data_IF_541668115521
#
_entry.id   IF_541668115521
#
_cell.length_a   1.000
_cell.length_b   1.000
_cell.length_c   1.000
_cell.angle_alpha   90.00
_cell.angle_beta   90.00
_cell.angle_gamma   90.00
#
_symmetry.space_group_name_H-M   'P 1'
#
loop_
_entity.id
_entity.type
_entity.pdbx_description
1 polymer ?
#
# COMPACT_ATOMS: atom_id res chain seq x y z
N UNK A 1 21.97 7.19 -3.36
CA UNK A 1 20.89 7.56 -2.81
C UNK A 1 19.39 6.33 -2.84
N UNK A 2 19.22 5.47 -1.92
CA UNK A 2 18.53 4.10 -2.46
C UNK A 2 17.49 3.55 -1.05
N UNK A 3 16.29 3.86 -1.18
CA UNK A 3 15.79 4.03 0.12
C UNK A 3 14.15 3.08 -0.30
N UNK A 4 14.23 1.80 0.43
CA UNK A 4 13.24 0.55 0.24
C UNK A 4 13.36 -0.66 0.81
N UNK A 5 11.95 -0.21 1.70
CA UNK A 5 11.10 -1.26 2.52
C UNK A 5 9.73 -1.21 3.07
N UNK A 6 9.25 -2.01 2.43
CA UNK A 6 7.14 -2.28 2.48
C UNK A 6 6.71 -2.89 3.32
N UNK A 7 5.37 -2.73 3.92
CA UNK A 7 4.75 -3.60 4.24
C UNK A 7 2.91 -2.86 3.66
N UNK A 8 1.94 -3.71 3.43
CA UNK A 8 0.56 -3.64 3.39
C UNK A 8 -0.41 -4.77 3.94
N UNK A 9 -1.25 -4.37 4.99
CA UNK A 9 -2.11 -5.42 5.47
C UNK A 9 -3.63 -5.88 5.68
N UNK A 10 -4.48 -6.71 5.06
CA UNK A 10 -5.83 -6.49 5.05
C UNK A 10 -6.52 -7.22 5.78
N UNK A 11 -7.61 -7.24 6.59
CA UNK A 11 -8.34 -7.97 7.60
C UNK A 11 -7.66 -8.03 9.07
N UNK A 12 -9.28 -8.29 9.67
CA UNK A 12 -9.05 -8.92 11.29
C UNK A 12 -8.95 -10.19 11.38
N UNK A 13 -8.33 -10.82 11.72
CA UNK A 13 -8.13 -12.31 12.70
C UNK A 13 -8.09 -11.89 13.80
N UNK A 14 -9.21 -12.92 14.80
CA UNK A 14 -9.82 -12.99 15.95
C UNK A 14 -8.48 -13.48 16.85
N UNK A 15 -7.95 -12.63 17.97
CA UNK A 15 -7.51 -12.94 18.49
C UNK A 15 -7.11 -14.35 19.51
N UNK A 16 -6.20 -15.34 18.98
CA UNK A 16 -6.01 -15.93 19.90
C UNK A 16 -4.59 -16.46 20.43
N UNK A 17 -3.78 -16.55 21.62
CA UNK A 17 -3.08 -16.07 22.28
C UNK A 17 -1.83 -17.16 21.90
N UNK A 18 -0.62 -16.78 21.37
CA UNK A 18 0.70 -17.80 21.42
C UNK A 18 1.93 -16.99 22.59
N UNK A 19 1.92 -18.02 24.16
CA UNK A 19 2.90 -17.67 24.46
C UNK A 19 4.24 -18.32 23.95
N UNK A 20 5.39 -17.72 24.28
CA UNK A 20 6.76 -18.78 23.74
C UNK A 20 7.54 -17.21 24.24
N UNK A 21 8.56 -17.34 24.88
CA UNK A 21 9.36 -17.08 25.19
C UNK A 21 11.40 -17.32 24.07
N UNK A 22 11.63 -15.83 23.85
CA UNK A 22 13.29 -15.82 23.85
C UNK A 22 13.40 -16.17 22.22
N UNK A 23 13.85 -14.89 21.43
CA UNK A 23 15.68 -14.27 21.30
C UNK A 23 15.75 -12.69 21.26
N UNK A 24 16.41 -12.84 22.03
CA UNK A 24 16.53 -11.43 21.85
C UNK A 24 18.20 -10.80 20.63
N UNK A 25 17.79 -10.49 19.44
CA UNK A 25 18.50 -9.87 18.38
C UNK A 25 17.63 -8.58 18.23
N UNK A 26 18.44 -7.58 18.81
CA UNK A 26 17.98 -5.85 18.22
C UNK A 26 17.91 -5.74 17.33
N UNK A 27 16.77 -5.60 16.40
CA UNK A 27 15.83 -5.16 15.50
C UNK A 27 16.27 -3.58 15.28
N UNK A 28 16.87 -3.04 14.07
CA UNK A 28 16.92 -1.49 14.01
C UNK A 28 15.60 -1.30 13.71
N UNK A 29 15.20 0.06 13.97
CA UNK A 29 13.74 0.16 14.73
C UNK A 29 12.73 0.33 13.46
N UNK A 30 11.61 -0.35 13.93
CA UNK A 30 10.19 -0.11 12.80
C UNK A 30 9.92 0.95 12.47
N UNK A 31 9.27 1.20 11.61
CA UNK A 31 8.51 2.28 11.55
C UNK A 31 7.48 2.12 11.89
N UNK A 32 7.10 2.37 13.21
CA UNK A 32 6.04 2.27 14.02
C UNK A 32 4.17 2.84 13.25
N UNK A 33 3.62 2.12 13.15
CA UNK A 33 2.22 2.89 12.97
C UNK A 33 2.48 3.75 13.93
N UNK A 34 1.85 5.40 13.15
CA UNK A 34 1.70 6.60 13.76
C UNK A 34 0.75 5.64 15.15
N UNK A 35 1.00 6.98 16.16
CA UNK A 35 0.04 6.60 17.22
C UNK A 35 -0.99 7.04 17.06
N UNK A 36 -2.71 6.49 17.53
CA UNK A 36 -4.22 6.50 17.29
C UNK A 36 -3.98 7.99 16.54
N UNK A 37 -3.67 9.28 17.57
CA UNK A 37 -4.05 10.69 17.21
C UNK A 37 -3.58 11.02 15.96
N UNK A 38 -2.17 11.05 15.79
CA UNK A 38 -1.51 10.80 14.73
C UNK A 38 -2.08 10.30 13.55
N UNK A 39 -2.37 9.18 13.48
CA UNK A 39 -3.23 8.72 12.50
C UNK A 39 -4.43 9.51 11.96
N UNK A 40 -5.30 10.04 12.51
CA UNK A 40 -6.26 10.79 12.83
C UNK A 40 -5.79 12.03 11.84
N UNK A 41 -4.91 12.91 12.41
CA UNK A 41 -4.16 13.86 11.73
C UNK A 41 -3.88 13.63 10.47
N UNK A 42 -3.11 12.69 9.82
CA UNK A 42 -2.53 12.36 8.75
C UNK A 42 -3.89 11.87 7.79
N UNK A 43 -4.73 11.38 8.29
CA UNK A 43 -6.03 11.03 7.57
C UNK A 43 -6.74 12.58 7.16
N UNK A 44 -6.97 13.24 7.64
CA UNK A 44 -7.49 14.52 7.76
C UNK A 44 -7.13 15.25 6.93
N UNK A 45 -5.51 15.37 6.42
CA UNK A 45 -4.42 16.03 5.76
C UNK A 45 -4.34 15.41 4.37
N UNK A 46 -4.86 13.82 4.46
CA UNK A 46 -5.08 13.64 3.00
C UNK A 46 -6.40 14.22 2.33
N UNK A 47 -7.49 13.87 2.93
CA UNK A 47 -8.33 13.96 2.37
C UNK A 47 -8.73 15.54 2.07
N UNK A 48 -7.96 16.32 2.92
CA UNK A 48 -7.82 17.96 2.98
C UNK A 48 -7.55 18.51 1.13
N UNK A 49 -5.98 17.20 1.17
CA UNK A 49 -5.44 17.35 -0.42
C UNK A 49 -6.08 16.59 -1.36
N UNK A 50 -6.57 15.93 -1.12
CA UNK A 50 -7.67 15.46 -2.08
C UNK A 50 -8.93 16.20 -2.47
N UNK A 51 -9.30 16.58 -1.29
CA UNK A 51 -10.49 17.83 -1.96
C UNK A 51 -9.97 19.48 -2.58
N UNK A 52 -8.52 19.46 -2.06
CA UNK A 52 -7.93 20.70 -2.79
C UNK A 52 -7.59 20.45 -4.23
N UNK A 53 -7.51 19.04 -4.92
CA UNK A 53 -7.54 18.73 -6.00
C UNK A 53 -8.63 18.81 -6.87
N UNK A 54 -9.80 18.84 -6.24
CA UNK A 54 -11.44 18.67 -6.83
C UNK A 54 -11.79 17.33 -6.96
N UNK A 55 -11.04 16.52 -6.23
CA UNK A 55 -11.75 14.84 -6.32
C UNK A 55 -13.14 14.42 -5.72
N UNK A 56 -14.44 14.29 -6.16
CA UNK A 56 -15.54 14.07 -5.66
C UNK A 56 -15.37 12.28 -4.87
N UNK A 57 -16.11 12.32 -3.98
CA UNK A 57 -15.77 10.85 -3.37
C UNK A 57 -16.92 10.00 -4.31
N UNK A 58 -17.65 10.51 -5.19
CA UNK A 58 -18.40 9.17 -5.63
C UNK A 58 -17.68 9.22 -7.63
N UNK A 59 -16.74 9.73 -7.42
CA UNK A 59 -16.05 9.88 -9.02
C UNK A 59 -15.21 8.41 -9.34
N UNK A 60 -15.44 7.98 -10.73
CA UNK A 60 -14.93 6.65 -10.83
C UNK A 60 -13.68 6.70 -11.23
N UNK A 61 -12.67 6.50 -10.78
CA UNK A 61 -11.14 6.48 -10.97
C UNK A 61 -10.61 6.02 -12.11
N UNK A 62 -9.95 6.91 -13.41
CA UNK A 62 -9.68 5.45 -14.46
C UNK A 62 -8.19 4.94 -13.56
N UNK A 63 -8.45 3.37 -13.87
CA UNK A 63 -7.81 2.48 -13.46
C UNK A 63 -6.69 1.92 -14.35
N UNK A 64 -6.62 2.71 -15.59
CA UNK A 64 -5.86 2.24 -16.89
C UNK A 64 -3.96 1.98 -16.38
N UNK A 65 -3.39 1.21 -16.67
CA UNK A 65 -2.25 0.63 -16.49
C UNK A 65 -1.66 2.08 -17.62
N UNK A 66 -0.26 1.90 -17.13
CA UNK A 66 0.80 2.77 -18.22
C UNK A 66 0.79 1.85 -19.33
N UNK A 67 1.16 2.41 -20.37
CA UNK A 67 1.57 1.67 -21.89
C UNK A 67 2.76 0.64 -21.63
N UNK A 68 3.12 -0.14 -22.38
CA UNK A 68 3.90 -1.30 -22.03
C UNK A 68 5.25 -0.67 -22.11
N UNK A 69 5.56 0.52 -23.00
CA UNK A 69 6.84 1.09 -23.18
C UNK A 69 7.05 1.81 -21.56
N UNK A 70 6.27 2.55 -21.22
CA UNK A 70 6.21 3.34 -20.28
C UNK A 70 6.39 2.34 -19.02
N UNK A 71 5.98 1.16 -19.04
CA UNK A 71 6.08 0.19 -17.75
C UNK A 71 6.94 -0.47 -18.00
N UNK A 72 7.69 -0.81 -19.21
CA UNK A 72 8.69 -1.61 -18.74
C UNK A 72 10.26 -0.69 -18.45
N UNK A 73 10.26 0.66 -18.93
CA UNK A 73 10.94 1.30 -18.57
C UNK A 73 11.25 1.82 -17.05
N UNK A 74 9.85 2.36 -16.33
CA UNK A 74 9.70 1.85 -15.24
C UNK A 74 10.41 1.03 -14.37
N UNK A 75 9.68 -0.52 -14.92
CA UNK A 75 10.34 -1.28 -13.90
C UNK A 75 12.02 -1.47 -14.07
N UNK A 76 12.27 -1.43 -15.43
CA UNK A 76 13.81 -1.26 -15.51
C UNK A 76 14.64 -0.37 -14.83
N UNK A 77 13.94 1.41 -14.60
CA UNK A 77 14.38 2.15 -13.55
C UNK A 77 14.39 1.71 -12.30
N UNK A 78 13.62 0.73 -11.79
CA UNK A 78 13.34 0.57 -10.55
C UNK A 78 13.49 -0.71 -9.81
N UNK A 79 14.55 -1.41 -10.97
CA UNK A 79 15.04 -2.92 -10.95
C UNK A 79 15.96 -3.22 -9.55
N UNK A 80 16.84 -2.49 -9.24
CA UNK A 80 17.40 -2.68 -8.01
C UNK A 80 16.65 -2.62 -6.77
N UNK A 81 15.54 -1.73 -6.68
CA UNK A 81 14.50 -1.36 -5.57
C UNK A 81 13.61 -3.17 -5.75
N UNK A 82 13.12 -3.47 -7.00
CA UNK A 82 12.32 -4.61 -6.85
C UNK A 82 13.21 -5.80 -6.49
N UNK A 83 14.31 -5.40 -6.82
CA UNK A 83 15.19 -6.86 -6.76
C UNK A 83 15.42 -7.01 -5.25
N UNK A 84 15.93 -6.53 -4.14
CA UNK A 84 16.03 -6.40 -2.88
C UNK A 84 14.61 -6.19 -2.26
N UNK A 85 13.50 -5.81 -2.80
CA UNK A 85 11.91 -6.13 -1.87
C UNK A 85 11.37 -7.26 -2.25
N UNK A 86 11.98 -8.47 -3.69
CA UNK A 86 11.15 -9.75 -3.35
C UNK A 86 10.97 -10.08 -2.74
N UNK A 87 12.40 -10.56 -1.94
CA UNK A 87 12.34 -11.45 -0.94
C UNK A 87 11.99 -11.45 0.32
N UNK A 88 11.46 -10.28 0.60
CA UNK A 88 10.94 -9.34 1.22
C UNK A 88 9.22 -9.81 1.45
N UNK A 89 8.87 -9.20 0.17
CA UNK A 89 7.43 -9.43 -0.18
C UNK A 89 7.08 -10.62 -0.03
N UNK A 90 8.09 -11.27 -0.68
CA UNK A 90 7.30 -13.35 -0.76
C UNK A 90 7.66 -13.62 0.81
N UNK A 91 8.42 -13.30 1.62
CA UNK A 91 8.03 -13.94 3.13
C UNK A 91 6.98 -12.79 3.64
N UNK A 92 6.82 -12.01 3.47
CA UNK A 92 5.54 -11.53 4.25
C UNK A 92 4.10 -11.89 3.20
N UNK A 93 4.00 -12.78 2.28
CA UNK A 93 2.78 -13.56 1.60
C UNK A 93 3.09 -14.45 2.62
N UNK A 94 4.38 -14.76 2.28
CA UNK A 94 4.21 -16.34 3.59
C UNK A 94 3.39 -16.16 4.81
N UNK A 95 3.49 -15.33 5.46
CA UNK A 95 3.60 -15.04 6.26
C UNK A 95 1.21 -14.60 6.63
N UNK A 96 0.74 -14.40 5.56
CA UNK A 96 -0.61 -13.99 5.61
C UNK A 96 -0.80 -14.85 4.29
N UNK A 97 -0.41 -16.02 3.87
CA UNK A 97 -0.88 -16.66 3.15
C UNK A 97 -2.62 -17.00 3.63
N UNK A 98 -3.64 -17.46 2.47
CA UNK A 98 -5.09 -17.83 2.92
C UNK A 98 -6.04 -16.38 4.29
N UNK A 99 -5.21 -15.35 4.65
CA UNK A 99 -5.93 -14.04 4.27
C UNK A 99 -6.57 -13.56 3.56
N UNK A 100 -6.71 -13.46 2.45
CA UNK A 100 -7.01 -13.43 1.10
C UNK A 100 -6.63 -11.43 1.19
N UNK A 101 -5.14 -11.54 0.93
CA UNK A 101 -4.21 -10.41 1.38
C UNK A 101 -3.21 -10.56 0.14
N UNK A 102 -3.11 -8.83 -0.19
CA UNK A 102 -1.82 -8.69 -1.15
C UNK A 102 -0.85 -7.72 -0.76
N UNK A 103 0.33 -7.96 -1.16
CA UNK A 103 1.75 -7.51 -1.00
C UNK A 103 2.12 -6.96 -2.23
N UNK A 104 1.85 -5.54 -2.32
CA UNK A 104 2.17 -4.73 -3.26
C UNK A 104 3.72 -3.97 -3.55
N UNK A 105 4.38 -3.64 -4.21
CA UNK A 105 5.11 -2.62 -3.97
C UNK A 105 4.98 -1.56 -5.13
N UNK A 106 5.51 -0.21 -4.99
CA UNK A 106 5.26 0.73 -5.79
C UNK A 106 6.55 1.40 -6.00
N UNK A 107 6.43 2.22 -6.85
CA UNK A 107 7.35 3.63 -7.14
C UNK A 107 7.12 4.59 -6.57
N UNK A 108 7.82 5.38 -6.41
CA UNK A 108 7.96 6.75 -5.89
C UNK A 108 6.50 7.90 -6.18
N UNK A 109 6.52 7.17 -7.36
CA UNK A 109 4.75 8.28 -8.00
C UNK A 109 3.58 7.13 -7.50
N UNK A 110 3.89 6.27 -7.20
CA UNK A 110 2.55 5.64 -6.49
C UNK A 110 1.80 4.63 -7.90
N UNK A 111 3.02 4.41 -8.81
CA UNK A 111 2.63 3.23 -9.38
C UNK A 111 2.91 2.03 -8.94
N UNK A 112 2.32 0.97 -9.01
CA UNK A 112 2.75 -0.42 -8.78
C UNK A 112 3.73 -0.95 -9.70
N UNK A 113 4.62 -1.46 -9.16
CA UNK A 113 5.91 -2.38 -9.69
C UNK A 113 5.37 -4.08 -9.90
N UNK A 114 4.52 -4.34 -8.52
CA UNK A 114 4.55 -5.87 -8.35
C UNK A 114 3.93 -6.26 -7.71
N UNK A 115 2.90 -7.37 -7.48
CA UNK A 115 1.80 -7.50 -6.74
C UNK A 115 2.05 -9.27 -6.44
N UNK A 116 1.78 -9.61 -5.35
CA UNK A 116 1.87 -10.90 -4.60
C UNK A 116 0.23 -10.88 -3.80
N UNK A 117 -0.10 -12.26 -3.64
CA UNK A 117 -1.12 -12.63 -3.37
C UNK A 117 -1.84 -14.08 -4.26
N UNK A 118 -2.90 -14.28 -3.50
CA UNK A 118 -3.42 -15.66 -3.74
C UNK A 118 -4.54 -15.58 -5.12
N UNK A 119 -4.80 -16.54 -6.14
CA UNK A 119 -5.08 -16.87 -7.15
C UNK A 119 -6.41 -16.29 -7.19
N UNK A 120 -7.44 -16.63 -5.60
CA UNK A 120 -8.63 -15.98 -5.87
C UNK A 120 -8.81 -14.70 -5.56
N UNK A 121 -7.63 -14.06 -4.63
CA UNK A 121 -7.65 -12.57 -3.95
C UNK A 121 -7.54 -11.87 -5.04
N UNK A 122 -6.49 -12.30 -6.20
CA UNK A 122 -6.04 -11.09 -7.38
C UNK A 122 -6.77 -10.86 -7.87
N UNK A 123 -8.03 -12.28 -8.32
CA UNK A 123 -9.13 -11.63 -9.38
C UNK A 123 -10.26 -10.72 -8.67
N UNK A 124 -10.29 -10.66 -7.09
CA UNK A 124 -11.36 -9.47 -6.41
C UNK A 124 -10.36 -8.29 -6.32
N UNK A 125 -9.15 -8.43 -6.52
CA UNK A 125 -8.15 -7.05 -6.14
C UNK A 125 -8.17 -6.05 -7.89
N UNK A 126 -8.56 -7.08 -9.00
CA UNK A 126 -8.57 -6.78 -10.06
C UNK A 126 -9.79 -5.27 -10.16
N UNK A 127 -10.99 -6.18 -9.72
CA UNK A 127 -11.91 -5.60 -9.53
C UNK A 127 -11.62 -3.47 -8.98
N UNK A 128 -10.76 -3.59 -8.37
CA UNK A 128 -10.47 -2.43 -7.86
C UNK A 128 -8.64 -2.31 -8.36
N UNK A 129 -8.21 -2.93 -9.65
CA UNK A 129 -6.80 -2.02 -10.14
C UNK A 129 -6.03 -2.07 -9.05
N UNK A 130 -5.56 -3.01 -8.37
CA UNK A 130 -4.22 -3.36 -7.60
C UNK A 130 -3.22 -4.17 -8.42
N UNK A 131 -3.12 -3.74 -9.43
CA UNK A 131 -2.54 -4.61 -10.84
C UNK A 131 -1.24 -3.66 -11.07
N UNK A 132 0.14 -3.87 -11.80
CA UNK A 132 1.11 -3.67 -11.82
C UNK A 132 0.81 -2.34 -12.90
N UNK A 133 1.38 -1.43 -13.11
CA UNK A 133 1.10 -0.42 -13.78
C UNK A 133 0.24 0.58 -13.11
N UNK A 134 -0.61 0.49 -12.17
CA UNK A 134 -1.75 1.36 -12.62
C UNK A 134 -0.92 2.50 -10.89
N UNK A 135 -1.65 3.69 -11.39
CA UNK A 135 -0.88 4.73 -10.15
C UNK A 135 -2.33 4.28 -9.08
N UNK A 136 -1.51 4.67 -7.67
CA UNK A 136 -2.38 4.72 -6.79
C UNK A 136 -1.87 5.88 -5.87
N UNK A 137 -1.49 6.82 -6.80
CA UNK A 137 -1.38 8.35 -6.17
C UNK A 137 -2.17 9.27 -5.70
N UNK A 138 -2.47 9.93 -4.89
CA UNK A 138 -3.20 10.76 -3.91
C UNK A 138 -4.20 11.33 -4.96
N UNK A 139 -3.38 12.49 -5.64
CA UNK A 139 -4.08 13.17 -6.82
C UNK A 139 -4.97 12.44 -7.46
N UNK A 140 -5.05 11.36 -7.39
CA UNK A 140 -5.79 10.82 -8.79
C UNK A 140 -6.45 9.68 -8.13
N UNK A 141 -6.34 9.04 -6.95
CA UNK A 141 -7.35 8.06 -6.27
C UNK A 141 -7.92 8.45 -4.83
N UNK A 142 -7.74 10.01 -4.70
CA UNK A 142 -7.88 10.63 -2.80
C UNK A 142 -7.08 9.99 -2.08
N UNK A 143 -7.57 10.14 -0.62
CA UNK A 143 -6.67 9.30 0.42
C UNK A 143 -7.05 7.68 0.43
N UNK A 144 -5.52 7.47 0.08
CA UNK A 144 -5.37 5.79 0.36
C UNK A 144 -4.38 5.60 0.58
N UNK A 145 -3.62 4.50 1.14
CA UNK A 145 -2.57 3.89 1.53
C UNK A 145 -1.17 4.49 1.11
N UNK A 146 -1.63 3.81 -0.15
CA UNK A 146 -0.09 4.49 -1.00
C UNK A 146 0.27 5.99 -1.24
N UNK A 147 -0.93 6.88 -1.75
CA UNK A 147 -0.92 7.71 -1.39
C UNK A 147 0.15 8.83 -0.28
N UNK A 148 -0.94 8.43 0.14
CA UNK A 148 -1.00 9.00 2.17
C UNK A 148 0.60 8.50 2.29
N UNK A 149 0.88 7.41 2.46
CA UNK A 149 2.42 7.69 3.04
C UNK A 149 3.50 7.97 1.73
N UNK A 150 3.04 7.82 0.90
CA UNK A 150 4.21 8.82 -0.17
C UNK A 150 4.26 10.46 0.31
N UNK A 151 2.77 11.28 0.64
CA UNK A 151 2.80 12.21 0.82
C UNK A 151 3.16 12.83 1.69
N UNK A 152 3.23 11.99 3.12
CA UNK A 152 3.26 12.24 4.46
C UNK A 152 5.08 11.73 4.67
N UNK A 153 5.39 10.73 4.37
CA UNK A 153 6.82 10.12 4.55
C UNK A 153 6.77 9.43 5.89
N UNK A 154 5.54 9.35 6.19
CA UNK A 154 5.24 8.10 7.79
C UNK A 154 4.12 6.94 7.11
N UNK A 155 4.01 5.78 7.91
CA UNK A 155 3.35 4.87 7.92
C UNK A 155 1.62 4.89 8.07
N UNK A 156 1.07 4.70 7.47
CA UNK A 156 -0.38 4.20 7.33
C UNK A 156 -0.99 3.50 7.21
N UNK A 157 -2.23 3.35 8.43
CA UNK A 157 -3.40 2.73 8.04
C UNK A 157 -4.98 3.16 7.27
N UNK A 158 -5.42 2.62 6.41
CA UNK A 158 -6.69 3.66 5.96
C UNK A 158 -7.54 1.94 5.60
N UNK A 159 -8.51 2.35 6.60
CA UNK A 159 -9.96 1.06 6.68
C UNK A 159 -11.07 1.68 5.93
N UNK A 160 -11.37 0.99 4.49
CA UNK A 160 -13.04 1.04 4.15
C UNK A 160 -13.47 2.65 3.67
N UNK A 161 -14.30 3.56 4.59
CA UNK A 161 -14.71 4.78 4.47
C UNK A 161 -13.76 5.83 4.80
N UNK A 162 -12.45 5.23 5.32
CA UNK A 162 -11.22 6.31 5.78
C UNK A 162 -10.69 6.46 4.17
N UNK A 163 -10.83 5.49 3.18
CA UNK A 163 -10.68 6.16 1.63
C UNK A 163 -11.07 7.22 1.36
N UNK A 164 -10.85 8.33 0.37
CA UNK A 164 -11.63 9.49 -0.16
C UNK A 164 -12.82 8.96 -1.07
N UNK A 165 -12.22 7.92 -1.87
CA UNK A 165 -12.76 7.86 -3.03
C UNK A 165 -14.23 6.40 -2.31
N UNK A 166 -15.61 6.30 -2.98
CA UNK A 166 -16.18 4.76 -1.96
C UNK A 166 -15.95 4.05 -3.04
N UNK A 167 -15.69 4.18 -4.22
CA UNK A 167 -14.64 2.87 -5.33
C UNK A 167 -13.98 1.81 -4.08
N UNK A 168 -12.98 2.85 -3.40
CA UNK A 168 -11.97 2.64 -2.64
C UNK A 168 -12.47 1.63 -1.04
N UNK A 169 -13.70 1.58 -0.90
CA UNK A 169 -14.31 1.40 0.49
C UNK A 169 -14.78 0.11 0.78
N UNK A 170 -13.89 -1.09 -0.34
CA UNK A 170 -14.24 -2.41 0.19
C UNK A 170 -12.56 -2.79 0.50
N UNK A 171 -11.75 -1.33 0.67
CA UNK A 171 -9.92 -1.46 1.09
C UNK A 171 -10.12 -1.64 2.36
N UNK A 172 -9.00 -2.19 2.89
CA UNK A 172 -8.47 -2.27 4.34
C UNK A 172 -6.82 -2.08 3.70
N UNK A 173 -6.20 -1.00 4.19
CA UNK A 173 -4.94 -1.17 3.69
C UNK A 173 -4.17 -0.35 4.49
N UNK A 174 -2.31 -1.05 4.26
CA UNK A 174 -1.54 -0.63 4.97
C UNK A 174 -0.68 -0.14 4.36
N UNK A 175 0.16 1.03 4.41
CA UNK A 175 1.58 1.17 3.27
C UNK A 175 2.38 1.57 4.41
N UNK A 176 3.74 1.54 3.99
CA UNK A 176 4.94 2.25 4.81
C UNK A 176 5.91 2.18 3.58
N UNK A 177 6.00 3.86 3.97
CA UNK A 177 6.91 4.33 2.75
C UNK A 177 8.40 3.82 2.78
N UNK A 178 8.98 4.11 1.46
CA UNK A 178 10.98 3.77 1.88
C UNK A 178 11.89 5.06 1.94
N UNK A 179 12.54 5.21 2.73
CA UNK A 179 13.38 6.68 2.62
C UNK A 179 14.61 5.77 3.27
#
# INVERSE_FOLDING_TARGET
MNRGRLAVRGAPVSAKALTGADRRQAMPQSSMLPAAAGRVDLLAQAHARSAAVGLRAHERPDFSPLSQIALRELLDTNHALFAHARPVMENLHAQIADTQSLVLLTDAAGVILHSIGDDDFIEKANRVALCTGVSWAERARGTNAIGTALASGQAIAVHGAEHFLRANHILTCSCAPIV
#
